data_IF_034775311257
#
_entry.id   IF_034775311257
#
_cell.length_a   1.000
_cell.length_b   1.000
_cell.length_c   1.000
_cell.angle_alpha   90.00
_cell.angle_beta   90.00
_cell.angle_gamma   90.00
#
_symmetry.space_group_name_H-M   'P 1'
#
loop_
_entity.id
_entity.type
_entity.pdbx_description
1 polymer ?
#
# COMPACT_ATOMS: atom_id res chain seq x y z
N UNK A 1 6.83 -7.38 9.37
CA UNK A 1 5.71 -6.83 9.84
C UNK A 1 5.87 -6.62 11.35
N UNK A 2 5.11 -5.57 12.19
CA UNK A 2 5.30 -5.69 13.93
C UNK A 2 4.12 -4.95 13.94
N UNK A 3 2.91 -5.86 14.17
CA UNK A 3 1.87 -5.07 14.81
C UNK A 3 1.62 -4.78 15.61
N UNK A 4 2.66 -4.27 16.76
CA UNK A 4 2.64 -2.46 17.21
C UNK A 4 2.11 -1.48 16.40
N UNK A 5 2.78 -1.58 15.07
CA UNK A 5 2.54 -0.39 13.70
C UNK A 5 1.25 -0.53 14.06
N UNK A 6 0.20 -1.17 14.39
CA UNK A 6 -1.60 -0.71 14.43
C UNK A 6 -0.96 0.45 15.30
N UNK A 7 -1.16 0.95 16.23
CA UNK A 7 -0.72 2.01 16.86
C UNK A 7 -0.96 3.22 16.03
N UNK A 8 -0.23 2.98 14.50
CA UNK A 8 -0.63 4.87 13.60
C UNK A 8 -1.41 4.93 13.05
N UNK A 9 -2.18 3.47 13.02
CA UNK A 9 -3.14 3.68 12.27
C UNK A 9 -4.28 4.75 12.88
N UNK A 10 -4.49 6.28 11.56
CA UNK A 10 -5.78 6.95 12.10
C UNK A 10 -6.87 5.99 11.87
N UNK A 11 -7.51 5.37 11.10
CA UNK A 11 -8.51 4.38 10.37
C UNK A 11 -8.31 3.24 10.30
N UNK A 12 -9.36 1.93 11.49
CA UNK A 12 -9.30 0.75 10.83
C UNK A 12 -10.93 0.27 10.38
N UNK A 13 -11.02 -0.29 9.28
CA UNK A 13 -12.16 -0.80 8.73
C UNK A 13 -11.83 -2.20 8.34
N UNK A 14 -13.47 -3.06 8.20
CA UNK A 14 -13.59 -4.05 7.67
C UNK A 14 -14.31 -3.77 6.37
N UNK A 15 -13.98 -3.97 5.17
CA UNK A 15 -15.09 -3.92 4.40
C UNK A 15 -13.98 -4.78 2.74
N UNK A 16 -15.32 -4.57 1.83
CA UNK A 16 -14.73 -5.18 0.48
C UNK A 16 -14.09 -4.16 -0.18
N UNK A 17 -13.03 -4.78 -1.12
CA UNK A 17 -12.06 -4.06 -1.64
C UNK A 17 -12.63 -3.87 -3.49
N UNK A 18 -13.06 -2.76 -3.59
CA UNK A 18 -13.57 -2.56 -5.34
C UNK A 18 -13.04 -1.82 -6.32
N UNK A 19 -12.61 -1.76 -7.32
CA UNK A 19 -12.57 -0.86 -8.04
C UNK A 19 -11.20 -0.35 -7.72
N UNK A 20 -10.53 -1.65 -7.82
CA UNK A 20 -8.80 -2.01 -7.73
C UNK A 20 -8.16 -1.67 -9.37
N UNK A 21 -6.93 -1.16 -9.18
CA UNK A 21 -6.26 -0.73 -10.33
C UNK A 21 -4.86 0.25 -9.91
N UNK A 22 -3.63 -0.46 -10.35
CA UNK A 22 -2.25 0.50 -10.47
C UNK A 22 -2.56 1.37 -11.12
N UNK A 23 -2.30 2.55 -10.29
CA UNK A 23 -1.65 4.14 -11.12
C UNK A 23 -0.28 3.97 -11.10
N UNK A 24 -0.20 4.40 -12.41
CA UNK A 24 1.18 4.51 -13.44
C UNK A 24 1.65 5.65 -13.14
N UNK A 25 3.10 5.89 -12.65
CA UNK A 25 3.50 6.98 -13.20
C UNK A 25 3.67 7.54 -14.33
N UNK A 26 3.29 8.45 -15.30
CA UNK A 26 3.47 8.76 -16.61
C UNK A 26 4.65 9.51 -16.77
N UNK A 27 5.43 10.45 -15.91
CA UNK A 27 7.04 11.02 -16.12
C UNK A 27 8.21 10.33 -15.85
N UNK A 28 7.61 9.11 -14.71
CA UNK A 28 9.04 8.05 -14.73
C UNK A 28 9.14 6.90 -16.03
N UNK A 29 7.78 6.87 -16.33
CA UNK A 29 8.14 6.17 -17.83
C UNK A 29 8.55 6.56 -18.73
N UNK A 30 7.99 7.94 -18.87
CA UNK A 30 8.54 8.63 -20.24
C UNK A 30 9.92 9.02 -20.22
N UNK A 31 10.53 9.28 -18.85
CA UNK A 31 11.92 9.42 -18.79
C UNK A 31 12.73 7.87 -18.41
N UNK A 32 12.27 7.25 -17.84
CA UNK A 32 12.51 5.63 -18.52
C UNK A 32 12.80 5.36 -19.66
N UNK A 33 11.80 5.19 -20.58
CA UNK A 33 11.71 5.58 -22.27
C UNK A 33 12.66 5.97 -22.83
N UNK A 34 12.69 7.48 -22.53
CA UNK A 34 13.99 8.68 -23.09
C UNK A 34 15.38 7.72 -22.95
N UNK A 35 15.42 7.22 -21.60
CA UNK A 35 16.70 6.82 -21.72
C UNK A 35 17.60 5.57 -22.24
N UNK A 36 16.38 4.68 -21.98
CA UNK A 36 16.23 3.31 -23.18
C UNK A 36 16.90 3.65 -24.50
N UNK A 37 15.58 5.36 -25.12
CA UNK A 37 15.86 5.42 -26.29
C UNK A 37 18.04 5.90 -26.55
N UNK A 38 17.91 6.63 -25.41
CA UNK A 38 19.24 6.58 -25.66
C UNK A 38 20.52 5.91 -25.68
N UNK A 39 20.01 4.76 -25.68
CA UNK A 39 21.23 3.74 -25.16
C UNK A 39 20.97 3.03 -26.37
N UNK A 40 22.07 2.33 -27.13
CA UNK A 40 21.98 1.91 -28.62
C UNK A 40 21.40 0.49 -28.42
N UNK A 41 20.74 0.08 -29.61
CA UNK A 41 19.84 -0.61 -29.58
C UNK A 41 20.36 -2.16 -29.21
N UNK A 42 21.27 -2.47 -29.70
CA UNK A 42 22.04 -4.13 -29.39
C UNK A 42 22.70 -3.83 -28.15
N UNK A 43 22.74 -2.96 -26.82
CA UNK A 43 22.95 -2.58 -25.97
C UNK A 43 22.30 -3.93 -24.32
N UNK A 44 22.84 -4.67 -24.22
CA UNK A 44 22.71 -5.68 -23.14
C UNK A 44 22.03 -4.78 -21.92
N UNK A 45 22.54 -3.56 -21.71
CA UNK A 45 22.06 -2.97 -21.04
C UNK A 45 20.86 -1.84 -21.26
N UNK A 46 20.56 -1.70 -22.38
CA UNK A 46 18.68 -1.33 -22.77
C UNK A 46 18.15 -2.58 -22.50
N UNK A 47 18.64 -4.16 -23.15
CA UNK A 47 17.49 -5.11 -23.03
C UNK A 47 17.64 -5.70 -21.37
N UNK A 48 18.77 -5.43 -20.60
CA UNK A 48 18.87 -5.61 -19.01
C UNK A 48 17.06 -4.68 -18.59
N UNK A 49 17.22 -3.05 -18.94
CA UNK A 49 16.57 -2.32 -18.41
C UNK A 49 15.52 -1.90 -18.79
N UNK A 50 14.91 -2.80 -19.76
CA UNK A 50 13.52 -2.77 -20.71
C UNK A 50 13.11 -3.54 -19.86
N UNK A 51 13.16 -4.66 -19.33
CA UNK A 51 12.16 -5.56 -18.25
C UNK A 51 11.40 -4.92 -17.17
N UNK A 52 11.60 -3.90 -16.26
CA UNK A 52 11.13 -3.54 -15.15
C UNK A 52 9.29 -3.22 -15.95
N UNK A 53 8.51 -4.23 -15.69
CA UNK A 53 7.19 -3.59 -15.65
C UNK A 53 6.34 -2.88 -14.75
N UNK A 54 6.90 -2.70 -13.69
CA UNK A 54 6.57 -1.23 -12.54
C UNK A 54 7.50 -0.34 -12.04
N UNK A 55 7.22 0.70 -11.68
CA UNK A 55 8.15 1.63 -10.48
C UNK A 55 7.74 1.46 -9.23
N UNK A 56 8.99 2.24 -8.53
CA UNK A 56 8.32 2.58 -6.99
C UNK A 56 7.58 3.78 -6.31
N UNK A 57 7.46 4.08 -7.77
CA UNK A 57 6.33 5.40 -7.93
C UNK A 57 4.95 4.96 -8.44
N UNK A 58 5.15 3.68 -8.78
CA UNK A 58 3.36 3.16 -9.00
C UNK A 58 2.97 2.52 -7.51
N UNK A 59 1.63 2.72 -7.65
CA UNK A 59 0.51 2.72 -6.35
C UNK A 59 -0.63 2.29 -6.71
N UNK A 60 -1.18 1.03 -5.84
CA UNK A 60 -2.61 0.46 -6.25
C UNK A 60 -3.64 2.22 -5.20
N UNK A 61 -4.88 2.32 -6.12
CA UNK A 61 -5.57 3.04 -5.94
C UNK A 61 -7.10 1.95 -5.82
N UNK A 62 -7.85 2.18 -4.66
CA UNK A 62 -8.87 1.28 -4.70
C UNK A 62 -10.23 2.19 -4.10
N UNK A 63 -11.33 1.46 -4.12
CA UNK A 63 -12.43 1.94 -2.72
C UNK A 63 -12.41 0.69 -1.83
N UNK A 64 -12.71 1.13 -0.59
CA UNK A 64 -13.48 -0.01 0.12
C UNK A 64 -14.68 1.05 0.40
N UNK A 65 -15.59 -0.75 0.41
CA UNK A 65 -16.93 -0.65 0.78
C UNK A 65 -16.95 -0.73 2.20
N UNK A 66 -17.31 -0.03 3.04
CA UNK A 66 -16.92 -0.22 4.59
C UNK A 66 -18.19 -1.18 4.99
N UNK A 67 -17.98 -2.07 5.98
CA UNK A 67 -19.02 -3.18 6.58
C UNK A 67 -18.95 -2.59 7.74
N UNK A 68 -17.46 -2.24 8.33
CA UNK A 68 -17.65 -2.08 10.07
C UNK A 68 -16.18 -1.14 10.42
N UNK A 69 -16.03 -0.44 11.20
CA UNK A 69 -15.15 0.37 11.57
C UNK A 69 -14.80 0.10 12.84
N UNK A 70 -13.40 -0.04 13.08
CA UNK A 70 -12.65 -0.67 14.46
C UNK A 70 -12.12 0.36 14.96
N UNK A 71 -11.62 1.27 14.54
CA UNK A 71 -10.72 2.49 14.72
C UNK A 71 -11.25 3.85 13.93
N UNK A 72 -11.30 4.82 14.22
CA UNK A 72 -11.13 6.27 13.81
C UNK A 72 -12.76 7.09 13.31
N UNK A 73 -12.60 6.92 12.26
CA UNK A 73 -13.89 7.75 11.31
C UNK A 73 -13.70 7.68 9.78
N UNK A 74 -14.76 6.89 9.30
CA UNK A 74 -14.83 6.11 7.97
C UNK A 74 -16.08 6.44 7.08
N UNK A 75 -16.51 7.03 6.27
CA UNK A 75 -17.53 6.93 5.62
C UNK A 75 -18.16 5.45 4.91
N UNK A 76 -19.38 5.09 4.51
CA UNK A 76 -19.39 3.83 3.94
C UNK A 76 -18.69 3.58 3.13
N UNK A 77 -18.23 4.52 1.86
CA UNK A 77 -17.03 4.18 1.12
C UNK A 77 -16.16 5.02 0.85
N UNK A 78 -15.07 4.10 0.88
CA UNK A 78 -13.64 5.52 1.17
C UNK A 78 -12.54 4.78 0.20
N UNK A 79 -12.45 5.85 -0.74
CA UNK A 79 -11.31 6.03 -1.97
C UNK A 79 -9.57 6.24 -1.03
N UNK A 80 -8.75 5.04 -1.28
CA UNK A 80 -7.48 4.97 -0.33
C UNK A 80 -6.26 4.76 -1.69
N UNK A 81 -5.48 4.90 -1.28
CA UNK A 81 -4.00 4.34 -1.89
C UNK A 81 -3.55 3.72 -1.41
N UNK A 82 -2.55 2.98 -2.05
CA UNK A 82 -1.53 1.81 -1.08
C UNK A 82 -0.27 1.68 -2.37
N UNK A 83 0.84 2.60 -0.98
CA UNK A 83 2.16 3.06 -1.84
C UNK A 83 2.94 1.39 -1.61
N UNK A 84 3.21 0.79 -2.83
CA UNK A 84 4.20 -0.24 -2.51
C UNK A 84 5.79 -0.10 -2.72
N UNK A 85 5.89 -0.74 -1.28
CA UNK A 85 7.58 -0.11 -1.14
C UNK A 85 8.66 -1.55 -1.60
N UNK A 86 7.98 -2.66 -2.01
CA UNK A 86 8.69 -3.58 -2.42
C UNK A 86 8.50 -4.45 -2.94
N UNK A 87 7.13 -5.22 -2.85
CA UNK A 87 6.86 -6.77 -2.68
C UNK A 87 5.90 -6.84 -3.93
N UNK A 88 5.52 -6.14 -4.87
CA UNK A 88 4.37 -5.99 -6.23
C UNK A 88 3.29 -6.29 -5.44
N UNK A 89 2.13 -5.54 -6.02
CA UNK A 89 0.98 -5.57 -5.47
C UNK A 89 0.24 -6.14 -6.57
N UNK A 90 -0.62 -7.56 -6.20
CA UNK A 90 -1.24 -7.89 -6.79
C UNK A 90 -2.00 -7.30 -7.91
N UNK A 91 -1.71 -8.03 -9.32
CA UNK A 91 -2.85 -7.14 -10.24
C UNK A 91 -4.02 -7.51 -10.32
N UNK A 92 -4.80 -8.46 -9.22
CA UNK A 92 -6.52 -8.17 -8.45
C UNK A 92 -6.10 -8.44 -7.09
N UNK A 93 -7.07 -7.94 -6.55
CA UNK A 93 -7.40 -7.74 -4.96
C UNK A 93 -8.75 -9.30 -5.28
N UNK A 94 -8.63 -10.55 -4.62
CA UNK A 94 -9.37 -11.95 -3.99
C UNK A 94 -10.64 -11.29 -3.62
N UNK A 95 -11.53 -11.99 -4.14
CA UNK A 95 -12.91 -11.75 -3.75
C UNK A 95 -12.79 -12.13 -2.27
N UNK A 96 -13.25 -11.14 -0.95
CA UNK A 96 -13.59 -10.93 0.25
C UNK A 96 -13.72 -10.19 0.38
N UNK A 97 -13.96 -9.53 2.05
CA UNK A 97 -13.63 -8.65 3.11
C UNK A 97 -12.21 -8.81 3.41
N UNK A 98 -11.56 -7.48 3.78
CA UNK A 98 -10.39 -7.27 4.25
C UNK A 98 -10.42 -6.66 5.63
N UNK A 99 -9.79 -7.00 6.52
CA UNK A 99 -9.27 -5.96 7.56
C UNK A 99 -8.05 -4.83 7.02
N UNK A 100 -8.60 -3.45 6.82
CA UNK A 100 -7.79 -2.66 6.58
C UNK A 100 -7.19 -1.61 7.70
N UNK A 101 -6.13 -1.18 7.81
CA UNK A 101 -5.35 -0.41 8.38
C UNK A 101 -5.43 0.88 7.78
N UNK A 102 -5.79 2.34 8.05
CA UNK A 102 -5.27 3.00 6.93
C UNK A 102 -4.80 4.35 7.77
N UNK A 103 -3.94 5.20 7.09
CA UNK A 103 -3.03 6.16 7.53
C UNK A 103 -3.26 7.39 6.96
N UNK A 104 -3.45 8.62 7.83
CA UNK A 104 -3.21 9.77 6.69
C UNK A 104 -1.71 10.14 6.58
N UNK A 105 -1.60 10.24 5.40
CA UNK A 105 0.01 10.77 5.04
C UNK A 105 0.50 11.62 5.68
N UNK A 106 -0.40 12.58 6.24
CA UNK A 106 0.38 13.98 7.25
C UNK A 106 0.55 13.35 9.01
N UNK A 107 0.07 12.03 9.15
CA UNK A 107 0.18 11.23 10.32
C UNK A 107 1.46 10.85 10.84
N UNK A 108 1.81 10.51 11.64
CA UNK A 108 3.32 10.10 12.00
C UNK A 108 3.45 8.75 11.31
N UNK A 109 4.24 8.26 10.65
CA UNK A 109 4.41 6.75 10.37
C UNK A 109 5.18 6.21 10.98
N UNK A 110 5.20 4.46 10.89
CA UNK A 110 6.07 3.34 11.34
C UNK A 110 7.71 3.81 11.27
N UNK A 111 8.61 3.18 11.97
CA UNK A 111 9.89 3.12 12.01
C UNK A 111 10.05 2.47 11.06
N UNK A 112 11.62 2.94 10.15
CA UNK A 112 12.11 2.26 9.25
C UNK A 112 12.43 0.55 9.30
N UNK A 113 12.15 -0.18 8.71
CA UNK A 113 12.61 -1.21 8.25
C UNK A 113 13.84 -2.20 7.73
N UNK A 114 14.86 -1.41 7.79
CA UNK A 114 16.06 -1.58 7.29
C UNK A 114 16.97 -0.42 6.76
N UNK A 115 18.42 -0.57 6.36
CA UNK A 115 19.25 -0.05 6.33
C UNK A 115 18.74 0.74 4.83
N UNK A 116 18.43 0.38 4.14
CA UNK A 116 17.84 0.70 2.27
C UNK A 116 16.28 1.51 2.47
N UNK A 117 15.76 1.21 3.73
CA UNK A 117 13.98 1.87 3.73
C UNK A 117 14.07 3.51 2.95
N UNK A 118 13.25 3.56 2.34
CA UNK A 118 13.43 5.45 1.73
C UNK A 118 11.74 5.38 1.90
N UNK A 119 11.68 6.56 2.74
CA UNK A 119 10.13 7.20 1.90
C UNK A 119 10.12 8.05 1.30
N UNK A 120 9.46 8.05 0.21
CA UNK A 120 8.90 8.55 -1.04
C UNK A 120 8.18 9.61 -0.64
N UNK A 121 7.57 10.67 -1.33
CA UNK A 121 5.96 11.19 -1.46
C UNK A 121 5.46 10.80 -1.41
N UNK A 122 4.25 10.99 -0.37
CA UNK A 122 2.48 10.24 -0.78
C UNK A 122 2.59 10.76 -2.62
N UNK A 123 1.71 9.74 -3.61
CA UNK A 123 1.64 10.23 -4.64
C UNK A 123 0.10 11.06 -4.25
N UNK A 124 -0.80 10.91 -3.81
CA UNK A 124 -2.06 11.61 -3.48
C UNK A 124 -2.29 11.88 -1.85
N UNK A 125 -1.61 12.86 -1.39
CA UNK A 125 -0.61 13.17 -0.14
C UNK A 125 -2.37 13.87 0.70
N UNK A 126 -3.41 13.69 -0.16
CA UNK A 126 -4.87 14.32 0.57
C UNK A 126 -5.90 12.57 0.94
N UNK A 127 -5.27 11.69 0.70
CA UNK A 127 -6.12 10.21 0.21
C UNK A 127 -5.62 9.68 1.70
N UNK A 128 -6.34 8.87 2.23
CA UNK A 128 -6.32 7.62 2.93
C UNK A 128 -5.27 6.87 2.50
N UNK A 129 -4.13 6.12 2.75
CA UNK A 129 -3.39 4.93 2.71
C UNK A 129 -3.39 4.06 3.47
N UNK A 130 -2.84 2.92 2.69
CA UNK A 130 -2.82 1.41 3.51
C UNK A 130 -1.60 1.66 4.69
N UNK A 131 -2.03 1.23 5.65
CA UNK A 131 -0.57 1.19 6.54
C UNK A 131 0.46 0.72 6.36
N UNK A 132 1.57 1.06 5.74
CA UNK A 132 2.77 0.27 5.83
C UNK A 132 3.59 0.82 6.03
N UNK A 133 4.69 0.20 7.15
CA UNK A 133 6.25 0.23 7.33
C UNK A 133 6.91 0.31 6.62
N UNK A 134 8.25 1.03 5.98
CA UNK A 134 8.93 1.14 4.58
C UNK A 134 9.60 -0.49 5.06
N UNK A 135 9.73 -1.23 3.95
CA UNK A 135 10.25 -3.04 4.15
C UNK A 135 9.59 -3.64 4.94
N UNK A 136 8.13 -3.54 5.20
CA UNK A 136 7.17 -4.69 5.90
C UNK A 136 6.10 -4.81 4.86
N UNK A 137 5.61 -5.74 5.18
CA UNK A 137 3.99 -5.93 4.39
C UNK A 137 2.78 -4.94 4.72
N UNK A 138 1.89 -4.57 4.33
CA UNK A 138 1.11 -3.79 4.37
C UNK A 138 0.08 -4.31 5.20
N UNK A 139 -0.67 -3.50 6.09
CA UNK A 139 -1.50 -3.81 7.27
C UNK A 139 -2.89 -3.86 6.73
N UNK A 140 -2.91 -4.95 5.66
CA UNK A 140 -4.19 -5.57 4.86
C UNK A 140 -4.63 -7.35 5.38
N UNK A 141 -5.20 -7.64 5.81
CA UNK A 141 -5.62 -9.42 5.97
C UNK A 141 -7.04 -9.04 5.74
N UNK A 142 -7.31 -10.84 4.97
CA UNK A 142 -8.41 -11.32 5.23
C UNK A 142 -8.81 -10.83 6.37
N UNK A 143 -10.53 -11.26 6.49
CA UNK A 143 -10.90 -11.47 7.64
C UNK A 143 -11.24 -12.76 8.31
N UNK A 144 -10.80 -13.52 7.93
CA UNK A 144 -11.04 -15.32 8.50
C UNK A 144 -9.44 -15.04 8.72
N UNK A 145 -8.44 -14.51 8.58
CA UNK A 145 -7.13 -14.75 9.12
C UNK A 145 -7.04 -14.34 10.35
N UNK A 146 -5.60 -15.06 10.85
CA UNK A 146 -5.07 -15.25 12.40
C UNK A 146 -5.04 -13.62 12.54
N UNK A 147 -4.21 -12.93 11.47
CA UNK A 147 -4.00 -11.58 11.57
C UNK A 147 -5.21 -10.95 12.24
N UNK A 148 -5.63 -10.78 11.32
CA UNK A 148 -7.11 -9.80 11.78
C UNK A 148 -7.54 -10.07 13.07
N UNK A 149 -7.52 -11.62 13.32
CA UNK A 149 -8.23 -11.80 14.36
C UNK A 149 -7.07 -11.12 16.07
N UNK A 150 -5.56 -10.97 15.66
CA UNK A 150 -4.77 -10.76 16.49
C UNK A 150 -5.60 -8.79 16.54
N UNK A 151 -5.09 -8.52 14.89
CA UNK A 151 -5.36 -6.87 15.28
C UNK A 151 -6.81 -6.04 15.69
N UNK A 152 -7.71 -6.76 15.56
CA UNK A 152 -8.99 -6.89 16.20
C UNK A 152 -8.83 -7.24 18.26
N UNK A 153 -8.82 -7.53 18.56
CA UNK A 153 -7.94 -8.04 20.03
C UNK A 153 -7.02 -6.53 20.37
N UNK A 154 -5.95 -6.39 19.52
CA UNK A 154 -5.03 -5.28 20.17
C UNK A 154 -6.44 -4.24 20.35
N UNK A 155 -7.18 -3.94 18.92
CA UNK A 155 -7.86 -2.53 19.32
C UNK A 155 -8.61 -2.78 20.03
N UNK A 156 -9.12 -3.64 21.04
CA UNK A 156 -9.92 -3.91 21.92
C UNK A 156 -9.99 -3.82 23.19
N UNK A 157 -8.16 -4.07 23.47
CA UNK A 157 -7.73 -4.00 24.29
C UNK A 157 -7.84 -5.10 25.08
N UNK A 158 -7.73 -6.71 24.58
CA UNK A 158 -7.99 -7.59 25.10
C UNK A 158 -6.66 -8.20 24.15
N UNK A 159 -5.74 -8.06 23.97
CA UNK A 159 -4.47 -8.18 23.68
C UNK A 159 -3.25 -8.38 24.59
N UNK A 160 -3.47 -9.55 25.19
CA UNK A 160 -1.86 -10.18 26.31
C UNK A 160 -0.95 -10.41 25.50
#
# INVERSE_FOLDING_TARGET
MDFRDIGYADVVVVGQVVNYEIVRDPVVRKRHQRFLDSLPPSSKLRETLAGPKSFITDYARFDIVVGEVLRGKAADRVTVTWDNSTFGEPDEMGPGSFLIALRDPNSPMPPLRGPSATVMPNPAPATLTVLQAPCAGPFMFETSSKEAGLVRRMLDGRAE
#
